data_IF_075890202642
#
_entry.id   IF_075890202642
#
_cell.length_a   1.000
_cell.length_b   1.000
_cell.length_c   1.000
_cell.angle_alpha   90.00
_cell.angle_beta   90.00
_cell.angle_gamma   90.00
#
_symmetry.space_group_name_H-M   'P 1'
#
loop_
_entity.id
_entity.type
_entity.pdbx_description
1 polymer ?
#
# COMPACT_ATOMS: atom_id res chain seq x y z
N UNK A 1 0.26 -10.58 -52.91
CA UNK A 1 1.30 -10.86 -52.19
C UNK A 1 2.01 -9.45 -52.31
N UNK A 2 1.69 -9.28 -50.58
CA UNK A 2 2.54 -9.16 -49.75
C UNK A 2 3.77 -7.87 -49.95
N UNK A 3 4.35 -6.90 -48.66
CA UNK A 3 3.77 -7.21 -47.03
C UNK A 3 3.70 -5.57 -47.04
N UNK A 4 3.02 -5.57 -45.99
CA UNK A 4 2.96 -4.64 -44.79
C UNK A 4 4.95 -3.56 -44.43
N UNK A 5 4.75 -2.42 -43.93
CA UNK A 5 5.58 -2.51 -42.71
C UNK A 5 4.98 -1.25 -41.81
N UNK A 6 4.85 -1.73 -40.68
CA UNK A 6 4.30 -1.32 -39.28
C UNK A 6 5.34 -0.41 -38.89
N UNK A 7 4.72 1.26 -38.98
CA UNK A 7 5.65 1.79 -37.70
C UNK A 7 4.84 1.75 -36.13
N UNK A 8 5.37 1.59 -35.17
CA UNK A 8 4.85 0.66 -34.21
C UNK A 8 4.95 2.34 -33.19
N UNK A 9 3.86 3.52 -32.73
CA UNK A 9 3.74 4.24 -31.60
C UNK A 9 2.88 4.02 -30.84
N UNK A 10 2.95 2.41 -29.88
CA UNK A 10 2.21 2.05 -28.74
C UNK A 10 2.47 3.44 -27.82
N UNK A 11 1.93 4.31 -27.59
CA UNK A 11 1.34 5.09 -26.16
C UNK A 11 0.37 4.34 -25.27
N UNK A 12 1.12 3.25 -23.85
CA UNK A 12 0.32 2.97 -23.25
C UNK A 12 -0.47 3.74 -22.35
N UNK A 13 -1.76 3.86 -22.87
CA UNK A 13 -2.91 3.80 -22.10
C UNK A 13 -3.24 3.33 -20.82
N UNK A 14 -3.23 3.59 -19.58
CA UNK A 14 -3.84 2.84 -19.01
C UNK A 14 -5.22 2.48 -18.24
N UNK A 15 -5.69 1.98 -18.98
CA UNK A 15 -7.35 2.26 -18.82
C UNK A 15 -7.80 1.91 -17.94
N UNK A 16 -8.75 2.98 -17.29
CA UNK A 16 -9.07 2.46 -15.63
C UNK A 16 -10.52 1.69 -16.46
N UNK A 17 -10.61 0.91 -15.88
CA UNK A 17 -11.80 -0.31 -16.33
C UNK A 17 -12.94 0.16 -15.30
N UNK A 18 -14.28 1.08 -16.07
CA UNK A 18 -15.09 1.53 -15.66
C UNK A 18 -15.80 0.44 -16.25
N UNK A 19 -16.17 -0.60 -15.43
CA UNK A 19 -17.32 -1.74 -15.91
C UNK A 19 -18.39 -1.71 -14.44
N UNK A 20 -19.29 -0.54 -15.10
CA UNK A 20 -20.80 -1.12 -14.58
C UNK A 20 -21.49 -2.05 -15.20
N UNK A 21 -21.59 -2.85 -14.82
CA UNK A 21 -22.05 -4.50 -15.49
C UNK A 21 -22.96 -4.77 -13.97
N UNK A 22 -24.75 -4.52 -14.82
CA UNK A 22 -25.66 -4.82 -14.44
C UNK A 22 -25.72 -6.30 -14.54
N UNK A 23 -25.65 -7.37 -12.82
CA UNK A 23 -26.07 -8.69 -12.68
C UNK A 23 -25.53 -8.97 -11.40
N UNK A 24 -26.61 -8.65 -10.38
CA UNK A 24 -26.23 -10.11 -9.65
C UNK A 24 -26.13 -11.46 -8.96
N UNK A 25 -25.30 -12.05 -8.41
CA UNK A 25 -24.67 -13.25 -8.42
C UNK A 25 -23.59 -13.90 -9.47
N UNK A 26 -22.10 -13.57 -9.30
CA UNK A 26 -21.02 -14.46 -9.08
C UNK A 26 -20.02 -13.72 -8.41
N UNK A 27 -20.11 -13.65 -6.96
CA UNK A 27 -18.86 -12.98 -6.57
C UNK A 27 -17.86 -14.53 -6.92
N UNK A 28 -16.93 -14.38 -7.25
CA UNK A 28 -15.70 -15.21 -7.69
C UNK A 28 -14.96 -14.75 -6.94
N UNK A 29 -14.97 -15.07 -5.58
CA UNK A 29 -13.88 -14.83 -4.51
C UNK A 29 -12.65 -15.54 -5.02
N UNK A 30 -12.12 -14.54 -5.26
CA UNK A 30 -10.27 -14.59 -5.83
C UNK A 30 -9.45 -15.10 -4.36
N UNK A 31 -9.14 -16.29 -3.91
CA UNK A 31 -8.42 -16.57 -2.45
C UNK A 31 -7.08 -15.60 -2.56
N UNK A 32 -7.27 -14.54 -1.48
CA UNK A 32 -6.36 -13.72 -1.30
C UNK A 32 -5.31 -14.53 -0.37
N UNK A 33 -3.96 -15.06 -0.56
CA UNK A 33 -3.72 -15.55 0.90
C UNK A 33 -2.78 -13.96 1.71
N UNK A 34 -3.35 -13.60 2.95
CA UNK A 34 -2.66 -12.75 3.41
C UNK A 34 -1.38 -13.67 4.14
N UNK A 35 -0.37 -13.17 4.42
CA UNK A 35 0.48 -13.61 5.31
C UNK A 35 0.92 -15.12 5.90
N UNK A 36 0.24 -16.19 4.77
CA UNK A 36 0.00 -17.29 4.71
C UNK A 36 -1.58 -18.08 5.26
N UNK A 37 -2.10 -17.24 5.54
CA UNK A 37 -3.31 -17.43 6.15
C UNK A 37 -5.01 -16.82 4.70
N UNK A 38 -5.42 -17.81 4.36
CA UNK A 38 -6.74 -17.49 3.43
C UNK A 38 -7.68 -16.43 3.98
N UNK A 39 -8.00 -15.18 3.37
CA UNK A 39 -9.10 -14.25 3.80
C UNK A 39 -10.13 -14.68 3.10
N UNK A 40 -11.55 -14.31 3.43
CA UNK A 40 -12.27 -14.47 3.16
C UNK A 40 -13.04 -12.91 2.31
N UNK A 41 -12.77 -12.05 2.41
CA UNK A 41 -12.96 -10.84 1.73
C UNK A 41 -11.79 -9.80 1.25
N UNK A 42 -11.66 -9.26 0.37
CA UNK A 42 -10.99 -8.33 -0.39
C UNK A 42 -10.90 -7.11 0.59
N UNK A 43 -9.95 -6.92 1.32
CA UNK A 43 -9.73 -5.74 2.41
C UNK A 43 -10.45 -4.53 1.32
N UNK A 44 -11.45 -3.79 2.20
CA UNK A 44 -11.94 -2.64 1.21
C UNK A 44 -11.90 -1.34 2.59
N UNK A 45 -11.06 -0.49 2.45
CA UNK A 45 -10.64 0.84 3.24
C UNK A 45 -11.86 1.43 3.64
N UNK A 46 -12.13 1.97 4.78
CA UNK A 46 -13.07 3.12 4.76
C UNK A 46 -13.53 4.11 4.25
N UNK A 47 -14.01 4.24 2.52
CA UNK A 47 -14.34 5.49 1.58
C UNK A 47 -14.28 6.87 2.35
N UNK A 48 -14.67 7.33 3.26
CA UNK A 48 -14.28 8.55 4.03
C UNK A 48 -12.95 9.10 4.02
N UNK A 49 -11.72 8.49 3.45
CA UNK A 49 -10.32 8.40 3.63
C UNK A 49 -9.66 8.61 2.14
N UNK A 50 -10.13 7.65 1.43
CA UNK A 50 -9.92 6.83 0.48
C UNK A 50 -9.37 8.03 -0.98
N UNK A 51 -9.47 9.19 -0.64
CA UNK A 51 -8.09 10.00 -1.53
C UNK A 51 -7.27 10.51 -0.91
N UNK A 52 -6.92 10.48 0.78
CA UNK A 52 -5.75 10.64 1.06
C UNK A 52 -4.96 9.84 1.32
N UNK A 53 -5.19 8.32 1.29
CA UNK A 53 -4.74 6.80 0.78
C UNK A 53 -4.58 6.66 -0.07
N UNK A 54 -4.79 7.01 -1.02
CA UNK A 54 -4.56 6.87 -2.43
C UNK A 54 -3.65 8.14 -3.15
N UNK A 55 -3.99 8.70 -2.53
CA UNK A 55 -2.93 10.12 -2.72
C UNK A 55 -1.34 9.83 -2.41
N UNK A 56 -1.39 8.99 -0.59
CA UNK A 56 0.00 8.57 -0.03
C UNK A 56 0.70 8.00 -1.04
N UNK A 57 -0.42 6.82 -1.56
CA UNK A 57 0.23 5.70 -2.48
C UNK A 57 0.73 6.08 -3.59
N UNK A 58 0.02 6.79 -4.25
CA UNK A 58 0.36 7.07 -6.19
C UNK A 58 1.15 8.12 -5.65
N UNK A 59 1.29 9.20 -4.80
CA UNK A 59 1.77 10.52 -5.08
C UNK A 59 3.07 10.70 -4.28
N UNK A 60 2.57 9.94 -2.76
CA UNK A 60 4.04 10.70 -1.55
C UNK A 60 4.98 9.58 -2.01
N UNK A 61 4.73 8.00 -1.85
CA UNK A 61 5.30 6.93 -1.43
C UNK A 61 6.54 6.83 -3.46
N UNK A 62 5.40 7.65 -4.14
CA UNK A 62 6.27 7.30 -5.76
C UNK A 62 7.01 8.32 -5.64
N UNK A 63 6.62 9.59 -5.59
CA UNK A 63 7.39 10.92 -5.96
C UNK A 63 9.20 10.90 -4.94
N UNK A 64 8.92 10.32 -4.10
CA UNK A 64 10.12 10.03 -3.00
C UNK A 64 11.28 9.06 -2.93
N UNK A 65 10.78 8.55 -4.03
CA UNK A 65 11.62 7.41 -4.59
C UNK A 65 12.01 5.70 -3.57
N UNK A 66 11.06 6.18 -2.77
CA UNK A 66 11.05 4.83 -1.10
C UNK A 66 11.24 3.59 -1.82
N UNK A 67 12.02 3.16 -1.87
CA UNK A 67 13.01 1.64 -2.24
C UNK A 67 13.64 0.61 -1.09
N UNK A 68 13.11 0.67 -0.04
CA UNK A 68 13.37 -0.21 1.04
C UNK A 68 14.17 -1.82 0.64
N UNK A 69 15.43 -1.98 1.17
CA UNK A 69 15.49 -3.70 0.52
C UNK A 69 14.69 -4.51 1.73
N UNK A 70 14.68 -4.37 2.93
CA UNK A 70 14.20 -4.79 3.92
C UNK A 70 12.86 -4.26 4.92
N UNK A 71 11.64 -4.49 5.46
CA UNK A 71 10.90 -4.43 6.24
C UNK A 71 10.49 -5.46 7.34
N UNK A 72 10.96 -4.83 8.43
CA UNK A 72 10.50 -5.40 9.72
C UNK A 72 9.39 -5.06 10.50
N UNK A 73 8.21 -6.16 9.99
CA UNK A 73 7.27 -5.80 10.78
C UNK A 73 7.31 -6.06 12.25
N UNK A 74 6.64 -4.67 13.31
CA UNK A 74 6.22 -5.48 14.56
C UNK A 74 5.42 -4.48 15.22
N UNK A 75 4.54 -5.01 16.16
CA UNK A 75 3.86 -4.08 17.21
C UNK A 75 4.23 -4.34 18.49
N UNK A 76 3.72 -3.42 19.10
CA UNK A 76 3.63 -3.18 20.55
C UNK A 76 2.47 -2.29 21.28
N UNK A 77 2.18 -2.61 22.44
CA UNK A 77 1.40 -1.45 23.03
C UNK A 77 1.80 -0.61 23.77
N UNK A 78 0.99 0.62 24.03
CA UNK A 78 1.31 1.77 24.76
C UNK A 78 0.14 1.96 25.15
N UNK A 79 -0.32 3.50 25.48
CA UNK A 79 -2.08 3.36 25.32
C UNK A 79 -2.91 2.45 24.14
N UNK A 80 -2.75 2.83 23.21
CA UNK A 80 -3.21 2.03 21.88
C UNK A 80 -1.95 0.90 21.15
N UNK A 81 -2.91 -0.23 20.24
CA UNK A 81 -1.96 -0.87 19.70
C UNK A 81 -1.11 -0.14 18.26
N UNK A 82 0.25 0.53 18.41
CA UNK A 82 1.44 0.35 17.22
C UNK A 82 1.48 -0.80 16.57
N UNK A 83 1.79 -0.25 15.14
CA UNK A 83 2.05 -1.47 14.24
C UNK A 83 3.29 -0.81 13.43
N UNK A 84 4.48 -1.05 13.63
CA UNK A 84 5.57 -0.54 13.01
C UNK A 84 5.91 -0.84 11.70
N UNK A 85 6.04 -0.36 10.53
CA UNK A 85 7.24 -0.97 9.38
C UNK A 85 8.27 -0.34 10.09
N UNK A 86 9.36 -1.28 9.35
CA UNK A 86 10.91 -0.26 9.96
C UNK A 86 11.55 -1.13 8.80
N UNK A 87 11.92 -0.23 7.97
CA UNK A 87 12.69 0.26 6.98
C UNK A 87 14.07 -0.26 7.08
N UNK A 88 14.68 -0.54 6.48
CA UNK A 88 16.66 -0.91 6.57
C UNK A 88 17.21 -0.47 8.11
N UNK A 89 16.57 -0.76 9.13
CA UNK A 89 17.14 -0.02 10.49
C UNK A 89 16.85 1.54 10.46
N UNK A 90 16.23 1.64 9.48
CA UNK A 90 16.74 3.63 9.53
C UNK A 90 15.55 4.43 9.16
N UNK A 91 14.41 3.88 8.70
CA UNK A 91 13.05 4.51 8.81
C UNK A 91 11.91 3.95 9.19
N UNK A 92 11.17 4.46 9.98
CA UNK A 92 9.87 3.87 10.84
C UNK A 92 8.66 4.25 10.05
N UNK A 93 8.03 3.62 9.71
CA UNK A 93 5.90 3.65 9.67
C UNK A 93 5.20 3.61 11.03
N UNK A 94 4.65 4.30 11.65
CA UNK A 94 3.99 3.84 12.81
C UNK A 94 2.57 3.73 12.29
N UNK A 95 1.93 3.16 12.20
CA UNK A 95 0.28 3.11 12.12
C UNK A 95 -0.50 2.82 13.78
N UNK A 96 -1.39 3.62 13.63
CA UNK A 96 -2.37 3.35 14.87
C UNK A 96 -4.12 3.61 14.56
N UNK A 97 -4.70 3.46 14.98
CA UNK A 97 -6.36 3.56 15.37
C UNK A 97 -6.82 4.76 16.02
N UNK A 98 -8.24 4.82 15.22
CA UNK A 98 -9.09 6.01 16.03
C UNK A 98 -9.06 7.08 15.97
N UNK A 99 -8.36 7.72 15.03
CA UNK A 99 -8.37 9.10 14.23
C UNK A 99 -7.44 8.65 12.44
N UNK A 100 -8.15 9.63 11.63
CA UNK A 100 -7.43 9.90 10.35
C UNK A 100 -6.81 11.01 10.45
N UNK A 101 -5.38 10.54 9.88
CA UNK A 101 -4.22 11.25 10.16
C UNK A 101 -3.30 10.72 8.98
N UNK A 102 -3.16 11.01 7.41
CA UNK A 102 -2.22 10.66 6.20
C UNK A 102 -1.33 11.61 5.82
N UNK A 103 -0.26 11.27 5.85
CA UNK A 103 0.85 12.58 5.85
C UNK A 103 1.15 12.39 4.16
N UNK A 104 1.03 13.86 4.07
CA UNK A 104 1.41 14.26 1.92
C UNK A 104 2.58 13.71 1.99
N UNK A 105 3.31 14.33 0.77
CA UNK A 105 4.57 14.42 0.12
C UNK A 105 5.37 15.15 1.19
N UNK A 106 5.26 16.29 1.50
CA UNK A 106 6.27 17.30 2.36
C UNK A 106 6.24 16.50 4.04
N UNK A 107 5.31 15.95 4.56
CA UNK A 107 5.44 15.56 5.53
C UNK A 107 6.49 14.08 5.58
N UNK A 108 5.77 13.79 5.00
CA UNK A 108 6.78 12.35 4.89
C UNK A 108 8.30 11.96 4.10
N UNK A 109 8.50 13.03 3.14
CA UNK A 109 9.82 13.54 3.37
C UNK A 109 10.82 14.13 4.39
N UNK A 110 10.37 14.97 5.14
CA UNK A 110 10.45 15.18 6.15
C UNK A 110 10.82 13.91 7.41
N UNK A 111 9.94 13.01 7.15
CA UNK A 111 10.08 12.23 7.95
C UNK A 111 10.61 11.15 7.86
N UNK A 112 11.01 10.66 6.28
CA UNK A 112 12.30 9.98 6.27
C UNK A 112 13.27 10.53 6.26
N UNK A 113 13.69 11.67 6.64
CA UNK A 113 15.01 12.89 7.07
C UNK A 113 14.98 12.89 8.18
N UNK A 114 14.01 12.66 9.00
CA UNK A 114 14.10 12.28 10.50
C UNK A 114 13.75 10.95 11.45
N UNK A 115 13.82 9.57 9.98
CA UNK A 115 13.46 8.75 10.84
C UNK A 115 12.45 7.86 10.82
N UNK A 116 11.31 8.58 10.89
CA UNK A 116 10.27 8.22 11.40
C UNK A 116 8.53 9.18 10.64
N UNK A 117 7.43 8.46 10.19
CA UNK A 117 6.57 9.19 10.17
C UNK A 117 5.57 8.17 10.66
N UNK A 118 4.15 9.24 11.65
CA UNK A 118 3.39 8.72 12.08
C UNK A 118 1.92 8.43 11.11
N UNK A 119 1.18 7.82 11.18
CA UNK A 119 0.25 7.36 9.86
C UNK A 119 -1.30 6.68 10.76
N UNK A 120 -2.59 7.48 11.25
CA UNK A 120 -3.28 7.21 11.87
C UNK A 120 -4.73 6.76 11.06
N UNK A 121 -4.98 6.23 10.95
CA UNK A 121 -5.88 5.70 10.47
C UNK A 121 -7.35 4.90 11.09
N UNK A 122 -9.02 4.50 10.66
CA UNK A 122 -10.15 4.83 11.31
C UNK A 122 -9.86 3.17 12.16
N UNK A 123 -10.07 2.41 11.16
CA UNK A 123 -9.89 0.64 12.02
C UNK A 123 -8.80 -0.47 11.78
N UNK A 124 -8.85 -1.56 12.33
CA UNK A 124 -8.10 -2.23 12.20
C UNK A 124 -8.04 -3.05 11.04
N UNK A 125 -9.37 -2.56 10.17
CA UNK A 125 -8.78 -3.23 8.57
C UNK A 125 -8.32 -2.50 7.94
N UNK A 126 -8.52 -1.15 8.47
CA UNK A 126 -7.44 -0.12 7.58
C UNK A 126 -5.77 0.10 7.58
N UNK A 127 -5.55 -0.32 8.77
CA UNK A 127 -4.28 -0.94 8.99
C UNK A 127 -3.82 -1.62 8.19
N UNK A 128 -4.34 -2.76 8.86
CA UNK A 128 -3.85 -4.27 7.48
C UNK A 128 -3.89 -3.80 6.33
N UNK A 129 -4.92 -3.07 5.65
CA UNK A 129 -4.99 -2.80 3.89
C UNK A 129 -3.96 -1.84 3.98
N UNK A 130 -3.43 -0.85 4.95
CA UNK A 130 -2.45 0.18 5.04
C UNK A 130 -0.74 -0.52 4.66
N UNK A 131 -1.41 -1.79 5.60
CA UNK A 131 0.75 -2.46 5.49
C UNK A 131 0.26 -2.87 4.47
N UNK A 132 -0.25 -3.55 4.03
CA UNK A 132 -0.23 -4.54 2.64
C UNK A 132 0.23 -3.92 1.41
N UNK A 133 -0.57 -3.00 1.57
CA UNK A 133 -0.13 -1.76 0.31
C UNK A 133 0.94 -1.12 0.49
N UNK A 134 1.19 -1.04 1.25
CA UNK A 134 3.27 -0.25 1.20
C UNK A 134 3.82 -1.45 1.09
N UNK A 135 3.79 -2.75 1.48
CA UNK A 135 4.58 -3.81 1.43
C UNK A 135 4.50 -4.01 -0.21
N UNK A 136 2.77 -4.18 -1.13
CA UNK A 136 3.06 -4.23 -2.20
C UNK A 136 4.06 -3.63 -3.16
N UNK A 137 3.02 -2.14 -3.04
CA UNK A 137 3.80 -0.67 -3.41
C UNK A 137 5.53 -1.36 -3.37
N UNK A 138 6.41 -1.46 -2.50
CA UNK A 138 7.63 -1.33 -2.04
C UNK A 138 7.93 -2.70 -3.22
N UNK A 139 7.37 -3.93 -3.29
CA UNK A 139 7.66 -5.10 -3.77
C UNK A 139 7.86 -4.82 -5.37
N UNK A 140 7.09 -3.83 -5.67
CA UNK A 140 6.78 -3.80 -7.54
C UNK A 140 7.81 -2.61 -8.14
N UNK A 141 8.83 -1.81 -7.11
CA UNK A 141 9.80 -1.21 -7.35
C UNK A 141 11.09 -1.95 -6.64
N UNK A 142 11.42 -3.32 -5.96
CA UNK A 142 12.07 -3.66 -5.55
C UNK A 142 11.23 -5.66 -5.06
N UNK A 143 11.73 -6.28 -6.42
CA UNK A 143 10.97 -7.60 -5.68
C UNK A 143 11.90 -8.71 -5.34
N UNK A 144 13.20 -8.32 -4.61
CA UNK A 144 13.87 -8.87 -3.73
C UNK A 144 13.66 -8.53 -2.38
N UNK A 145 12.75 -7.36 -2.13
CA UNK A 145 12.39 -6.97 -1.07
C UNK A 145 11.77 -7.81 0.14
N UNK A 146 12.75 -7.90 1.34
CA UNK A 146 13.01 -8.78 2.35
C UNK A 146 11.73 -8.44 3.66
N UNK A 147 10.79 -9.11 3.65
CA UNK A 147 9.84 -8.84 4.48
C UNK A 147 9.65 -9.81 6.23
N UNK A 148 10.05 -9.41 6.84
CA UNK A 148 10.04 -10.70 7.87
C UNK A 148 9.39 -9.74 9.08
N UNK A 149 8.85 -10.64 10.26
CA UNK A 149 8.20 -10.33 11.38
C UNK A 149 9.02 -10.84 12.89
N UNK A 150 8.99 -9.55 13.83
CA UNK A 150 9.63 -10.15 14.97
C UNK A 150 8.30 -10.50 15.80
N UNK A 151 8.52 -11.95 16.77
CA UNK A 151 7.71 -11.60 18.18
C UNK A 151 7.76 -11.03 18.72
#
# INVERSE_FOLDING_TARGET
>A
MTTSHEHSNSSHFIILNEDVDKNAHRFSTKRKVLFGREVFHQLCVNPTYSSELNRFLNSTLESSNFRPNKITLYSYRATAPHHVLNFDSQFEITITEGNTSIPDLWNFQDGVRTGNVDISVYDSVDVLYLIETIIAYCRQHNPELQVERTK
#
